data_IF_419149622743
#
_entry.id   IF_419149622743
#
_cell.length_a   1.000
_cell.length_b   1.000
_cell.length_c   1.000
_cell.angle_alpha   90.00
_cell.angle_beta   90.00
_cell.angle_gamma   90.00
#
_symmetry.space_group_name_H-M   'P 1'
#
loop_
_entity.id
_entity.type
_entity.pdbx_description
1 polymer ?
#
# COMPACT_ATOMS: atom_id res chain seq x y z
N UNK A 1 1.71 -0.99 -28.05
CA UNK A 1 1.85 -1.32 -26.79
C UNK A 1 1.33 -2.83 -26.56
N UNK A 2 1.47 -3.88 -25.87
CA UNK A 2 0.72 -5.08 -25.36
C UNK A 2 0.34 -5.03 -24.13
N UNK A 3 -0.30 -5.77 -24.06
CA UNK A 3 -0.74 -5.89 -22.50
C UNK A 3 -1.08 -7.38 -22.72
N UNK A 4 -0.33 -7.88 -21.19
CA UNK A 4 -0.19 -9.41 -20.56
C UNK A 4 -0.50 -9.08 -19.14
N UNK A 5 -2.14 -9.87 -19.09
CA UNK A 5 -2.54 -10.22 -17.51
C UNK A 5 -1.94 -11.40 -17.28
N UNK A 6 -1.65 -11.38 -15.97
CA UNK A 6 -1.50 -12.72 -15.38
C UNK A 6 -2.62 -13.63 -14.13
N UNK A 7 -2.68 -14.40 -14.52
CA UNK A 7 -3.76 -15.42 -13.81
C UNK A 7 -2.95 -15.35 -12.21
N UNK A 8 -3.35 -14.14 -11.45
CA UNK A 8 -3.28 -15.05 -10.17
C UNK A 8 -4.07 -14.91 -8.81
N UNK A 9 -5.70 -15.07 -9.72
CA UNK A 9 -6.87 -15.89 -8.47
C UNK A 9 -7.76 -14.12 -8.43
N UNK A 10 -7.87 -14.31 -6.99
CA UNK A 10 -8.36 -12.90 -6.67
C UNK A 10 -7.47 -11.78 -6.39
N UNK A 11 -6.85 -10.94 -7.23
CA UNK A 11 -5.66 -9.95 -7.22
C UNK A 11 -5.77 -9.37 -8.97
N UNK A 12 -4.25 -8.55 -8.69
CA UNK A 12 -4.08 -8.02 -10.22
C UNK A 12 -2.62 -8.16 -10.47
N UNK A 13 -2.43 -8.48 -11.40
CA UNK A 13 -0.69 -8.37 -11.90
C UNK A 13 -0.82 -7.79 -13.40
N UNK A 14 -0.58 -6.94 -13.97
CA UNK A 14 -0.89 -7.06 -15.41
C UNK A 14 0.64 -6.34 -15.66
N UNK A 15 1.16 -6.59 -16.77
CA UNK A 15 2.22 -5.86 -17.93
C UNK A 15 2.29 -5.34 -19.25
N UNK A 16 2.20 -3.97 -19.22
CA UNK A 16 2.38 -3.46 -19.99
C UNK A 16 3.63 -3.17 -20.66
N UNK A 17 3.62 -3.50 -21.81
CA UNK A 17 4.89 -3.87 -22.42
C UNK A 17 4.56 -2.43 -23.88
N UNK A 18 5.66 -1.63 -24.11
CA UNK A 18 6.08 -0.55 -25.09
C UNK A 18 7.58 -0.77 -25.28
N UNK A 19 7.74 -1.52 -26.88
CA UNK A 19 9.25 -1.41 -27.29
C UNK A 19 9.82 -2.09 -26.64
N UNK A 20 10.90 -1.28 -25.73
CA UNK A 20 11.98 -1.78 -24.71
C UNK A 20 11.23 -1.41 -23.16
N UNK A 21 10.60 -0.79 -23.18
CA UNK A 21 9.98 -0.40 -21.96
C UNK A 21 8.96 -1.09 -21.27
N UNK A 22 8.79 -1.62 -19.80
CA UNK A 22 7.84 -2.36 -19.32
C UNK A 22 7.45 -1.60 -17.86
N UNK A 23 6.31 -1.24 -17.52
CA UNK A 23 5.02 -1.19 -16.85
C UNK A 23 4.65 -2.39 -16.16
N UNK A 24 4.82 -3.04 -15.15
CA UNK A 24 3.95 -3.90 -14.54
C UNK A 24 3.04 -2.90 -13.25
N UNK A 25 1.75 -3.80 -13.53
CA UNK A 25 0.85 -2.71 -12.27
C UNK A 25 0.37 -3.98 -11.55
N UNK A 26 0.60 -3.71 -10.53
CA UNK A 26 0.47 -4.94 -9.38
C UNK A 26 0.85 -5.74 -9.28
N UNK A 27 1.28 -6.30 -8.60
CA UNK A 27 1.88 -8.14 -7.93
C UNK A 27 1.59 -8.62 -6.98
N UNK A 28 -0.18 -9.44 -6.76
CA UNK A 28 -0.36 -9.91 -5.49
C UNK A 28 -1.81 -10.99 -5.57
N UNK A 29 -1.97 -11.60 -4.85
CA UNK A 29 -3.51 -12.16 -4.48
C UNK A 29 -3.61 -12.16 -3.67
N UNK A 30 -5.06 -12.27 -2.88
CA UNK A 30 -5.40 -12.94 -1.59
C UNK A 30 -5.53 -14.50 -1.84
N UNK A 31 -5.83 -15.44 -2.79
CA UNK A 31 -5.73 -16.73 -2.83
C UNK A 31 -4.65 -17.37 -1.96
N UNK A 32 -4.60 -18.08 -1.35
CA UNK A 32 -3.60 -19.30 -1.24
C UNK A 32 -3.39 -20.39 -2.23
N UNK A 33 -3.96 -20.53 -3.47
CA UNK A 33 -3.78 -21.49 -4.18
C UNK A 33 -4.29 -20.76 -5.49
N UNK A 34 -3.30 -20.79 -6.84
CA UNK A 34 -4.07 -20.40 -7.76
C UNK A 34 -3.72 -21.47 -8.92
N UNK A 35 -5.23 -21.88 -9.54
CA UNK A 35 -5.14 -22.99 -10.33
C UNK A 35 -4.47 -24.68 -9.97
N UNK A 36 -5.28 -24.30 -8.44
CA UNK A 36 -4.48 -25.82 -7.59
C UNK A 36 -3.31 -25.73 -7.19
N UNK A 37 -2.32 -24.64 -8.08
CA UNK A 37 -1.16 -24.58 -7.36
C UNK A 37 -0.70 -23.65 -6.08
N UNK A 38 0.13 -24.49 -4.96
CA UNK A 38 -0.06 -23.23 -4.27
C UNK A 38 0.58 -22.10 -4.47
N UNK A 39 0.56 -21.31 -3.84
CA UNK A 39 0.41 -19.19 -4.48
C UNK A 39 2.07 -19.45 -5.18
N UNK A 40 2.74 -19.45 -4.34
CA UNK A 40 4.35 -19.39 -4.10
C UNK A 40 4.97 -20.01 -6.07
N UNK A 41 4.20 -20.91 -5.98
CA UNK A 41 4.60 -21.66 -7.23
C UNK A 41 3.88 -20.65 -8.67
N UNK A 42 2.86 -19.79 -8.28
CA UNK A 42 2.33 -19.42 -9.62
C UNK A 42 3.01 -17.77 -9.61
N UNK A 43 3.32 -17.23 -8.24
CA UNK A 43 4.18 -16.25 -8.13
C UNK A 43 5.86 -16.57 -8.66
N UNK A 44 6.52 -17.84 -8.98
CA UNK A 44 7.96 -18.24 -9.10
C UNK A 44 7.76 -18.21 -10.80
N UNK A 45 6.71 -18.77 -11.11
CA UNK A 45 6.42 -18.32 -12.53
C UNK A 45 5.97 -16.83 -13.37
N UNK A 46 5.52 -16.25 -12.79
CA UNK A 46 5.18 -14.78 -12.78
C UNK A 46 6.80 -14.18 -12.83
N UNK A 47 7.92 -14.64 -11.74
CA UNK A 47 8.69 -13.60 -11.26
C UNK A 47 9.83 -14.09 -12.40
N UNK A 48 9.66 -15.51 -13.15
CA UNK A 48 10.60 -15.89 -14.01
C UNK A 48 10.63 -15.45 -15.26
N UNK A 49 9.32 -14.67 -15.64
CA UNK A 49 8.57 -14.15 -16.76
C UNK A 49 9.30 -12.72 -16.56
N UNK A 50 9.25 -12.00 -15.51
CA UNK A 50 9.67 -10.58 -15.12
C UNK A 50 11.15 -10.66 -15.46
N UNK A 51 12.10 -11.90 -14.97
CA UNK A 51 13.56 -11.72 -14.90
C UNK A 51 13.95 -11.23 -16.46
N UNK A 52 13.11 -12.11 -17.54
CA UNK A 52 13.36 -11.84 -18.94
C UNK A 52 13.19 -10.57 -19.84
N UNK A 53 12.74 -9.39 -18.59
CA UNK A 53 12.26 -8.28 -19.27
C UNK A 53 13.43 -6.88 -18.66
N UNK A 54 14.36 -6.22 -19.69
CA UNK A 54 15.39 -5.35 -19.39
C UNK A 54 14.81 -4.27 -18.65
N UNK A 55 13.99 -3.56 -18.97
CA UNK A 55 13.57 -2.42 -18.49
C UNK A 55 12.23 -2.49 -17.73
N UNK A 56 12.14 -2.41 -16.50
CA UNK A 56 10.89 -2.71 -15.93
C UNK A 56 10.64 -2.22 -14.58
N UNK A 57 9.23 -0.86 -14.67
CA UNK A 57 9.35 -0.20 -13.64
C UNK A 57 7.85 -0.63 -12.98
N UNK A 58 7.70 -0.50 -11.60
CA UNK A 58 6.37 -1.45 -10.90
C UNK A 58 5.10 -0.06 -10.62
N UNK A 59 4.04 0.11 -10.85
CA UNK A 59 3.48 0.44 -10.13
C UNK A 59 2.08 -0.23 -9.37
N UNK A 60 2.17 0.26 -8.30
CA UNK A 60 1.30 -0.20 -7.43
C UNK A 60 0.31 1.01 -7.67
N UNK A 61 -1.11 0.18 -7.47
CA UNK A 61 -1.83 1.18 -7.12
C UNK A 61 -2.83 1.43 -6.00
N UNK A 62 -2.31 0.01 -5.08
CA UNK A 62 -2.77 0.89 -3.57
C UNK A 62 -2.35 -0.37 -2.61
N UNK A 63 -2.66 -0.02 -1.77
CA UNK A 63 -1.82 -1.02 -0.44
C UNK A 63 -2.18 -2.33 0.03
N UNK A 64 -3.16 -3.02 -0.60
CA UNK A 64 -3.98 -3.85 -0.34
C UNK A 64 -3.25 -5.60 -0.59
N UNK A 65 -3.18 -6.26 -0.27
CA UNK A 65 -2.40 -7.34 0.02
C UNK A 65 -2.31 -8.69 -1.34
N UNK A 66 -3.83 -8.67 -1.90
CA UNK A 66 -4.21 -8.96 -3.30
C UNK A 66 -3.47 -8.19 -4.39
N UNK A 67 -2.72 -6.57 -4.20
CA UNK A 67 -1.85 -6.37 -5.24
C UNK A 67 -0.72 -5.97 -4.77
N UNK A 68 -0.24 -6.96 -4.01
CA UNK A 68 1.28 -6.25 -3.36
C UNK A 68 1.89 -7.58 -2.86
N UNK A 69 1.26 -8.95 -2.55
CA UNK A 69 1.39 -10.00 -2.29
C UNK A 69 2.77 -10.86 -2.64
N UNK A 70 2.43 -10.16 -4.19
CA UNK A 70 3.42 -11.09 -4.67
C UNK A 70 5.03 -10.24 -5.01
N UNK A 71 4.61 -8.88 -4.72
CA UNK A 71 6.33 -8.25 -4.55
C UNK A 71 6.87 -8.50 -3.68
N UNK A 72 5.93 -8.44 -2.22
CA UNK A 72 6.42 -8.67 -1.05
C UNK A 72 7.44 -10.53 -0.92
N UNK A 73 6.73 -11.09 -1.67
CA UNK A 73 7.18 -12.82 -1.84
C UNK A 73 8.55 -12.30 -2.38
N UNK A 74 8.39 -11.68 -3.68
CA UNK A 74 10.10 -11.67 -4.26
C UNK A 74 10.84 -10.69 -3.63
N UNK A 75 10.53 -9.35 -3.33
CA UNK A 75 11.23 -9.35 -2.24
C UNK A 75 12.43 -9.74 -1.21
N UNK A 76 11.00 -10.56 -0.94
CA UNK A 76 11.68 -12.11 1.12
C UNK A 76 12.72 -12.91 -0.03
N UNK A 77 11.95 -13.22 -0.88
CA UNK A 77 13.09 -14.30 -1.79
C UNK A 77 13.98 -14.50 -2.73
N UNK A 78 13.40 -13.66 -3.79
CA UNK A 78 14.81 -13.25 -4.67
C UNK A 78 15.86 -12.34 -4.42
N UNK A 79 16.02 -11.25 -3.17
CA UNK A 79 16.73 -10.52 -3.08
C UNK A 79 17.69 -9.75 -3.87
N UNK A 80 18.95 -9.77 -4.11
CA UNK A 80 19.38 -8.78 -4.67
C UNK A 80 19.56 -8.66 -6.21
N UNK A 81 18.83 -10.13 -6.72
CA UNK A 81 18.73 -10.00 -8.45
C UNK A 81 17.64 -9.73 -9.19
N UNK A 82 16.78 -9.05 -8.16
CA UNK A 82 15.90 -7.90 -8.80
C UNK A 82 15.45 -6.88 -8.31
N UNK A 83 15.79 -6.01 -9.93
CA UNK A 83 15.78 -4.27 -9.67
C UNK A 83 14.42 -3.57 -10.57
N UNK A 84 13.67 -3.24 -10.18
CA UNK A 84 12.99 -2.12 -10.83
C UNK A 84 13.78 -0.65 -11.33
N UNK A 85 13.59 -0.21 -12.68
CA UNK A 85 14.12 0.95 -12.94
C UNK A 85 13.80 1.85 -11.70
N UNK A 86 12.16 1.96 -11.02
CA UNK A 86 11.24 2.97 -10.65
C UNK A 86 10.15 2.28 -9.92
N UNK A 87 9.71 2.07 -9.06
CA UNK A 87 8.51 2.34 -8.22
C UNK A 87 7.69 3.29 -8.00
N UNK A 88 6.32 3.47 -8.52
CA UNK A 88 5.73 4.04 -8.68
C UNK A 88 4.55 3.66 -7.15
N UNK A 89 4.61 4.53 -6.78
CA UNK A 89 3.28 4.50 -5.08
C UNK A 89 2.27 5.59 -5.50
N UNK A 90 0.92 5.47 -5.10
CA UNK A 90 -0.04 6.80 -4.55
C UNK A 90 0.45 7.29 -3.54
N UNK A 91 0.61 8.98 -4.25
CA UNK A 91 1.01 9.65 -2.95
C UNK A 91 0.55 9.95 -2.13
N UNK A 92 0.31 9.12 -0.63
CA UNK A 92 -0.72 9.74 0.28
C UNK A 92 0.56 10.23 1.53
N UNK A 93 1.13 10.47 1.38
CA UNK A 93 2.59 10.72 2.29
C UNK A 93 3.50 11.88 1.96
N UNK A 94 3.00 12.57 0.62
CA UNK A 94 3.91 14.25 0.43
C UNK A 94 2.98 15.28 0.85
N UNK A 95 1.72 15.22 1.68
CA UNK A 95 1.03 16.18 1.70
C UNK A 95 0.66 15.80 3.26
N UNK A 96 0.24 16.87 4.16
CA UNK A 96 0.09 17.11 5.43
C UNK A 96 -1.62 16.92 5.48
N UNK A 97 -1.85 17.30 4.74
CA UNK A 97 -3.68 16.60 4.04
C UNK A 97 -3.99 15.33 3.93
N UNK A 98 -3.18 14.69 3.27
CA UNK A 98 -3.11 12.93 3.55
C UNK A 98 -2.97 12.27 5.00
N UNK A 99 -2.78 13.19 6.38
CA UNK A 99 -2.48 12.63 7.52
C UNK A 99 -3.63 11.46 7.97
N UNK A 100 -4.53 11.85 7.64
CA UNK A 100 -5.93 11.68 8.26
C UNK A 100 -5.88 10.33 7.10
N UNK A 101 -5.87 10.08 6.10
CA UNK A 101 -6.02 8.91 5.00
C UNK A 101 -4.87 7.87 5.98
N UNK A 102 -3.80 8.27 5.81
CA UNK A 102 -2.73 7.66 6.60
C UNK A 102 -2.76 7.02 7.86
N UNK A 103 -3.14 7.46 8.47
CA UNK A 103 -3.88 6.76 10.22
C UNK A 103 -4.94 5.98 9.86
N UNK A 104 -5.79 5.92 9.06
CA UNK A 104 -6.86 5.31 8.78
C UNK A 104 -5.68 3.90 8.05
N UNK A 105 -4.69 3.94 7.18
CA UNK A 105 -4.04 2.90 6.49
C UNK A 105 -3.30 2.11 7.60
N UNK A 106 -2.86 3.02 8.81
CA UNK A 106 -1.81 2.39 9.46
C UNK A 106 -2.69 1.76 10.40
N UNK A 107 -4.09 2.02 10.87
CA UNK A 107 -5.71 1.72 11.65
C UNK A 107 -5.76 0.03 10.84
N UNK A 108 -5.62 0.45 9.78
CA UNK A 108 -6.17 -1.12 9.20
C UNK A 108 -4.99 -2.33 8.84
N UNK A 109 -3.76 -1.87 9.13
CA UNK A 109 -2.60 -2.44 9.11
C UNK A 109 -2.90 -3.44 10.61
N UNK A 110 -2.25 -2.91 11.22
CA UNK A 110 -2.41 -2.98 13.05
C UNK A 110 -3.59 -3.82 13.17
N UNK A 111 -4.69 -3.85 12.52
CA UNK A 111 -6.00 -4.93 12.72
C UNK A 111 -5.99 -6.04 11.83
N UNK A 112 -5.14 -6.41 11.06
CA UNK A 112 -4.75 -7.66 10.24
C UNK A 112 -4.94 -8.71 11.00
N UNK A 113 -5.17 -9.20 12.31
CA UNK A 113 -5.26 -10.17 12.88
C UNK A 113 -6.75 -9.99 13.53
N UNK A 114 -7.69 -8.93 13.47
CA UNK A 114 -8.75 -9.43 14.01
C UNK A 114 -9.89 -9.09 13.08
N UNK A 115 -9.94 -10.64 13.15
CA UNK A 115 -11.84 -11.16 12.02
C UNK A 115 -11.94 -10.07 10.94
N UNK A 116 -11.43 -9.67 10.36
CA UNK A 116 -11.55 -9.01 9.03
C UNK A 116 -10.69 -9.19 7.71
N UNK A 117 -11.64 -10.83 7.48
CA UNK A 117 -10.85 -11.81 6.33
C UNK A 117 -10.84 -11.22 5.23
N UNK A 118 -10.74 -9.96 4.46
CA UNK A 118 -10.29 -10.49 2.82
C UNK A 118 -9.85 -9.65 2.20
N UNK A 119 -9.17 -8.09 2.72
CA UNK A 119 -8.58 -7.09 2.27
C UNK A 119 -7.62 -6.38 3.28
N UNK A 120 -6.39 -7.11 3.51
CA UNK A 120 -5.28 -6.82 4.62
C UNK A 120 -4.54 -5.75 3.77
N UNK A 121 -4.68 -4.74 4.41
CA UNK A 121 -3.67 -3.28 4.14
C UNK A 121 -2.26 -4.13 4.47
N UNK A 122 -1.02 -3.81 3.67
CA UNK A 122 0.37 -4.19 4.46
C UNK A 122 0.98 -3.05 3.75
N UNK A 123 0.63 -1.90 4.59
CA UNK A 123 1.43 -0.44 4.05
C UNK A 123 3.16 -0.94 5.16
N UNK A 124 2.98 -1.48 6.51
CA UNK A 124 3.85 -1.20 6.68
C UNK A 124 4.91 -2.13 6.40
N UNK A 125 4.92 -3.68 5.93
CA UNK A 125 5.36 -4.40 5.25
C UNK A 125 5.89 -4.33 3.45
N UNK A 126 5.34 -3.16 2.98
CA UNK A 126 5.74 -2.78 1.59
C UNK A 126 6.94 -1.97 2.08
N UNK A 127 6.58 -1.08 2.80
CA UNK A 127 7.97 0.44 3.55
C UNK A 127 8.97 0.05 4.24
N UNK A 128 8.45 -1.60 5.20
CA UNK A 128 9.92 -2.10 5.56
C UNK A 128 10.77 -3.01 4.23
N UNK A 129 10.02 -3.43 3.17
CA UNK A 129 10.95 -4.05 2.41
C UNK A 129 11.85 -3.27 1.31
N UNK A 130 10.67 -2.07 1.12
CA UNK A 130 11.57 -0.77 -0.15
C UNK A 130 12.51 0.08 1.06
N UNK A 131 12.36 -0.32 2.13
CA UNK A 131 14.07 0.30 3.25
C UNK A 131 15.24 -0.30 3.03
N UNK A 132 14.49 -1.72 3.05
CA UNK A 132 16.02 -2.96 2.98
C UNK A 132 16.58 -2.86 1.80
N UNK A 133 16.05 -2.63 0.72
CA UNK A 133 16.77 -2.63 -0.74
C UNK A 133 16.26 -0.78 -1.12
N UNK A 134 17.26 -0.66 -1.77
CA UNK A 134 17.02 0.93 -2.04
C UNK A 134 16.64 0.47 -3.80
N UNK A 135 15.68 1.63 -3.85
CA UNK A 135 14.57 1.93 -5.14
C UNK A 135 14.65 3.11 -5.30
N UNK A 136 14.38 3.54 -6.92
CA UNK A 136 13.73 4.61 -7.23
C UNK A 136 12.43 4.95 -7.06
N UNK A 137 12.12 6.08 -5.89
CA UNK A 137 10.44 5.91 -5.30
C UNK A 137 10.12 7.15 -6.14
N UNK A 138 9.01 6.91 -7.06
CA UNK A 138 8.15 8.04 -6.96
C UNK A 138 6.51 8.31 -6.84
N UNK A 139 5.98 8.84 -6.27
CA UNK A 139 5.02 9.43 -5.50
C UNK A 139 4.11 9.98 -6.59
N UNK A 140 2.61 9.37 -6.92
CA UNK A 140 1.97 9.61 -7.72
C UNK A 140 0.49 9.98 -7.17
N UNK A 141 0.19 11.47 -7.53
CA UNK A 141 -0.85 12.56 -7.13
C UNK A 141 -2.00 12.15 -8.52
N UNK A 142 -3.18 12.81 -8.70
CA UNK A 142 -3.87 13.19 -9.54
C UNK A 142 -2.86 13.93 -10.72
N UNK A 143 -2.87 13.87 -11.91
CA UNK A 143 -2.73 14.61 -12.80
C UNK A 143 -1.44 14.51 -12.83
N UNK A 144 -0.31 13.88 -12.35
CA UNK A 144 1.02 13.61 -12.53
C UNK A 144 1.22 12.71 -13.65
N UNK A 145 1.83 13.05 -14.87
CA UNK A 145 2.50 12.30 -15.66
C UNK A 145 3.47 11.62 -15.54
N UNK A 146 3.38 9.97 -16.07
CA UNK A 146 4.83 9.13 -15.23
C UNK A 146 4.54 8.02 -16.87
N UNK A 147 5.85 7.73 -17.32
CA UNK A 147 6.30 6.86 -18.10
C UNK A 147 5.90 7.72 -19.55
N UNK A 148 5.65 8.90 -19.41
CA UNK A 148 5.42 10.39 -20.40
C UNK A 148 4.03 9.67 -21.27
N UNK A 149 3.29 8.92 -20.49
CA UNK A 149 2.60 8.54 -21.51
C UNK A 149 1.36 8.45 -20.52
N UNK A 150 1.32 8.04 -19.32
CA UNK A 150 0.24 7.38 -18.59
C UNK A 150 -0.25 8.86 -17.69
N UNK A 151 -1.17 9.24 -16.94
CA UNK A 151 -1.81 10.17 -15.94
C UNK A 151 -2.46 9.31 -14.86
N UNK A 152 -1.74 9.78 -13.25
CA UNK A 152 -2.43 9.37 -12.54
C UNK A 152 -3.63 10.37 -11.94
N UNK A 153 -4.79 9.05 -12.10
CA UNK A 153 -6.14 9.59 -11.80
C UNK A 153 -6.43 10.09 -9.98
N UNK A 154 -5.87 9.55 -9.41
CA UNK A 154 -6.22 9.07 -8.04
C UNK A 154 -4.40 8.86 -7.48
N UNK A 155 -3.86 9.01 -5.84
CA UNK A 155 -5.21 10.17 -5.33
C UNK A 155 -4.93 11.00 -5.48
N UNK A 156 -5.91 12.30 -5.17
CA UNK A 156 -5.73 13.49 -5.26
C UNK A 156 -5.50 14.09 -3.69
N UNK A 157 -4.16 14.73 -3.59
CA UNK A 157 -3.21 14.92 -2.24
C UNK A 157 -3.60 16.02 -1.86
N UNK A 158 -4.28 17.08 -2.53
CA UNK A 158 -4.43 18.64 -2.35
C UNK A 158 -6.27 18.62 -1.68
N UNK A 159 -7.13 17.45 -1.58
CA UNK A 159 -8.09 17.37 -0.83
C UNK A 159 -8.53 16.26 -0.22
N UNK A 160 -8.93 16.27 0.96
CA UNK A 160 -9.27 14.78 2.28
C UNK A 160 -10.48 14.67 1.39
N UNK A 161 -10.96 13.28 1.34
CA UNK A 161 -12.62 12.93 1.01
C UNK A 161 -13.09 13.01 2.27
N UNK A 162 -14.83 13.61 2.05
CA UNK A 162 -15.29 13.80 2.96
C UNK A 162 -15.76 12.08 3.70
N UNK A 163 -15.37 11.15 3.31
CA UNK A 163 -15.89 10.00 3.72
C UNK A 163 -14.58 9.62 5.02
N UNK A 164 -13.34 9.93 4.50
CA UNK A 164 -12.31 9.38 5.37
C UNK A 164 -12.09 10.89 6.09
N UNK A 165 -12.59 11.88 6.18
CA UNK A 165 -13.03 12.99 7.57
C UNK A 165 -14.13 12.48 8.53
N UNK A 166 -15.27 12.09 7.99
CA UNK A 166 -16.25 11.23 8.62
C UNK A 166 -15.74 10.29 9.61
N UNK A 167 -14.70 9.20 8.63
CA UNK A 167 -14.87 8.18 9.32
C UNK A 167 -13.29 7.87 10.65
N UNK A 168 -12.50 9.30 10.24
CA UNK A 168 -11.48 9.67 10.81
C UNK A 168 -12.28 10.05 12.42
N UNK A 169 -13.14 11.21 12.11
CA UNK A 169 -13.97 11.85 13.70
C UNK A 169 -14.89 11.02 14.62
N UNK A 170 -15.26 10.00 13.39
CA UNK A 170 -16.18 8.98 14.31
C UNK A 170 -15.51 8.58 15.65
N UNK A 171 -14.38 7.96 14.68
CA UNK A 171 -13.25 6.86 15.62
C UNK A 171 -12.66 8.28 16.41
N UNK A 172 -12.05 9.12 16.42
CA UNK A 172 -11.84 9.91 17.15
C UNK A 172 -12.42 10.27 18.19
N UNK A 173 -13.75 10.60 17.93
CA UNK A 173 -14.45 11.36 19.43
C UNK A 173 -14.55 10.03 20.49
N UNK A 174 -14.19 8.59 20.41
CA UNK A 174 -14.13 8.18 20.84
C UNK A 174 -12.97 7.53 21.46
N UNK A 175 -11.80 7.43 20.86
CA UNK A 175 -10.56 6.82 20.99
C UNK A 175 -9.42 7.89 20.50
N UNK A 176 -9.53 9.48 21.13
CA UNK A 176 -8.67 10.19 21.03
C UNK A 176 -7.65 9.92 21.38
N UNK A 177 -6.98 9.27 22.43
CA UNK A 177 -5.48 9.18 22.44
C UNK A 177 -5.01 8.20 21.51
N UNK A 178 -5.70 7.41 21.13
CA UNK A 178 -4.93 6.31 19.96
C UNK A 178 -4.75 6.61 18.92
N UNK A 179 -5.85 7.63 18.69
CA UNK A 179 -5.50 8.02 17.38
C UNK A 179 -4.70 9.43 17.07
N UNK A 180 -4.97 10.20 18.55
CA UNK A 180 -3.22 10.68 18.44
C UNK A 180 -1.85 10.21 18.31
N UNK A 181 -1.78 9.38 18.99
CA UNK A 181 -0.80 8.10 18.80
C UNK A 181 -0.10 7.58 17.27
N UNK A 182 -1.61 7.47 16.53
CA UNK A 182 -1.34 6.93 14.83
C UNK A 182 -0.83 8.25 13.97
N UNK A 183 -1.65 9.26 14.33
CA UNK A 183 -1.20 10.57 14.08
C UNK A 183 0.26 10.82 13.99
N UNK A 184 0.96 11.04 15.35
CA UNK A 184 2.72 10.65 15.29
C UNK A 184 3.09 9.38 14.31
N UNK A 185 2.59 8.51 14.48
CA UNK A 185 3.22 7.36 13.20
C UNK A 185 2.82 7.68 12.12
N UNK A 186 1.93 8.28 12.21
CA UNK A 186 1.90 8.83 10.10
C UNK A 186 2.53 9.67 9.83
N UNK A 187 2.85 11.04 10.93
CA UNK A 187 3.68 12.38 10.63
C UNK A 187 5.30 11.15 10.25
N UNK A 188 5.10 10.24 11.38
CA UNK A 188 7.15 9.48 11.51
C UNK A 188 7.02 8.62 10.12
N UNK A 189 5.83 7.64 9.29
CA UNK A 189 6.09 6.76 8.61
C UNK A 189 6.26 7.98 7.01
N UNK A 190 5.60 9.49 7.03
CA UNK A 190 5.89 9.88 6.11
C UNK A 190 7.24 10.55 5.76
N UNK A 191 7.31 11.11 6.53
CA UNK A 191 8.87 11.51 6.63
C UNK A 191 10.20 10.33 6.20
N UNK A 192 10.09 9.00 6.73
CA UNK A 192 10.52 7.89 6.29
C UNK A 192 10.19 8.03 4.68
N UNK A 193 8.96 7.96 4.12
CA UNK A 193 8.68 7.09 2.94
C UNK A 193 9.33 8.24 1.98
N UNK A 194 8.79 9.48 2.50
CA UNK A 194 9.73 10.59 1.77
C UNK A 194 11.19 10.94 1.31
N UNK A 195 11.67 10.38 2.45
CA UNK A 195 13.25 10.28 2.27
C UNK A 195 13.68 8.97 1.17
N UNK A 196 13.02 7.75 0.71
CA UNK A 196 13.03 7.00 -0.03
C UNK A 196 13.03 7.90 -1.59
N UNK A 197 12.32 9.15 -1.60
CA UNK A 197 12.07 9.51 -2.95
C UNK A 197 13.09 10.12 -3.70
N UNK A 198 13.29 10.16 -5.32
CA UNK A 198 14.45 10.65 -5.48
C UNK A 198 14.51 12.09 -5.06
N UNK A 199 13.93 12.92 -5.28
CA UNK A 199 14.03 13.96 -4.25
C UNK A 199 14.67 14.24 -2.85
N UNK A 200 15.11 13.33 -2.31
CA UNK A 200 15.75 13.39 -0.86
C UNK A 200 17.37 12.13 -1.08
N UNK A 201 18.19 13.58 -0.83
CA UNK A 201 19.65 12.61 -0.74
C UNK A 201 19.97 11.84 0.56
N UNK A 202 19.43 11.62 1.56
CA UNK A 202 19.48 10.55 2.17
C UNK A 202 19.97 9.38 2.19
N UNK A 203 20.78 8.82 2.63
CA UNK A 203 20.94 7.52 2.46
C UNK A 203 20.25 6.51 3.31
N UNK A 204 19.93 5.58 2.44
CA UNK A 204 19.32 4.37 2.49
C UNK A 204 19.25 3.34 3.81
N UNK A 205 20.71 3.69 4.60
CA UNK A 205 21.10 2.71 6.14
C UNK A 205 20.38 3.55 6.84
N UNK A 206 20.11 4.98 6.71
CA UNK A 206 19.41 5.59 7.73
C UNK A 206 18.23 5.61 7.51
N UNK A 207 17.27 5.39 6.67
CA UNK A 207 16.58 5.08 6.29
C UNK A 207 15.60 3.37 6.73
N UNK A 208 16.69 2.87 6.75
CA UNK A 208 16.46 1.08 7.21
C UNK A 208 16.65 1.73 8.43
N UNK A 209 17.55 2.02 8.95
CA UNK A 209 17.08 2.18 10.56
C UNK A 209 16.11 3.21 11.37
N UNK A 210 15.79 4.22 10.74
CA UNK A 210 14.88 5.11 10.88
C UNK A 210 13.09 4.25 10.91
N UNK A 211 13.39 3.06 10.11
CA UNK A 211 12.04 2.02 9.81
C UNK A 211 12.10 1.22 10.73
N UNK A 212 13.23 0.38 11.53
CA UNK A 212 13.35 -0.60 12.45
C UNK A 212 12.53 -0.18 13.73
N UNK A 213 13.69 1.37 13.83
CA UNK A 213 13.03 2.06 15.10
C UNK A 213 11.35 2.17 15.11
N UNK A 214 10.74 2.82 13.92
CA UNK A 214 9.68 2.91 13.63
C UNK A 214 9.00 1.24 13.83
N UNK A 215 8.96 0.59 13.12
CA UNK A 215 8.24 -1.08 13.60
C UNK A 215 8.19 -1.73 15.00
N UNK A 216 9.14 -1.21 15.55
CA UNK A 216 9.42 -1.90 17.27
C UNK A 216 8.49 -0.76 17.91
N UNK A 217 8.35 0.39 18.00
CA UNK A 217 7.60 1.55 18.74
C UNK A 217 5.81 1.44 18.32
N UNK A 218 5.47 0.59 17.04
CA UNK A 218 4.52 0.93 16.02
C UNK A 218 3.90 -0.23 16.34
N UNK A 219 4.48 -1.63 16.94
CA UNK A 219 3.86 -3.00 17.00
C UNK A 219 3.49 -2.70 18.34
N UNK A 220 4.42 -1.88 19.41
CA UNK A 220 4.06 -1.76 20.90
C UNK A 220 2.77 -1.11 21.03
N UNK A 221 2.34 -0.77 20.32
CA UNK A 221 0.94 0.05 20.35
C UNK A 221 -0.16 -0.80 20.47
N UNK A 222 0.04 -2.34 19.73
CA UNK A 222 -0.89 -3.14 20.11
C UNK A 222 -0.91 -3.43 21.47
N UNK A 223 -0.31 -3.65 21.97
CA UNK A 223 -0.05 -3.87 22.88
C UNK A 223 -0.54 -2.64 24.92
N UNK A 224 -0.98 -1.68 24.10
CA UNK A 224 -1.99 -0.64 24.93
C UNK A 224 -3.29 -0.69 25.25
N UNK A 225 -3.57 -0.49 26.51
CA UNK A 225 -5.11 -0.34 26.74
C UNK A 225 -5.99 -0.02 25.93
N UNK A 226 -5.19 1.27 25.50
CA UNK A 226 -6.20 2.12 24.48
C UNK A 226 -6.61 1.32 22.59
N UNK A 227 -5.29 0.57 22.48
CA UNK A 227 -5.43 -0.04 21.33
C UNK A 227 -6.23 -1.64 21.98
N UNK A 228 -6.37 -1.61 22.89
CA UNK A 228 -7.61 -2.76 23.19
C UNK A 228 -9.12 -2.50 23.33
N UNK A 229 -8.96 -1.49 23.77
CA UNK A 229 -10.41 -0.56 24.05
C UNK A 229 -11.09 -0.13 22.88
N UNK A 230 -10.24 0.18 21.66
CA UNK A 230 -10.37 0.47 19.76
C UNK A 230 -10.68 -1.22 19.67
N UNK A 231 -10.23 -2.03 20.18
CA UNK A 231 -10.28 -3.64 19.26
C UNK A 231 -11.85 -4.04 19.92
N UNK A 232 -11.88 -3.17 21.67
CA UNK A 232 -13.68 -3.44 21.58
C UNK A 232 -14.53 -3.10 21.08
N UNK A 233 -14.38 -1.67 20.87
CA UNK A 233 -15.24 -0.83 20.12
C UNK A 233 -15.45 -0.90 18.74
N UNK A 234 -14.82 -1.70 17.98
CA UNK A 234 -14.49 -1.96 16.67
C UNK A 234 -15.59 -3.15 16.48
N UNK A 235 -15.53 -3.90 17.30
CA UNK A 235 -15.83 -5.64 17.26
C UNK A 235 -17.84 -5.57 18.10
N UNK A 236 -17.81 -4.57 18.94
CA UNK A 236 -19.12 -4.39 19.27
C UNK A 236 -20.13 -3.63 18.24
N UNK A 237 -19.36 -2.48 17.16
CA UNK A 237 -20.19 -1.62 16.24
C UNK A 237 -19.60 -2.35 15.08
N UNK A 238 -19.65 -3.61 14.97
CA UNK A 238 -19.44 -4.87 13.76
C UNK A 238 -20.44 -4.42 12.32
N UNK A 239 -21.72 -4.39 13.13
CA UNK A 239 -22.33 -3.85 12.17
C UNK A 239 -22.17 -2.74 11.17
N UNK A 240 -22.61 -1.61 11.92
CA UNK A 240 -22.44 -0.41 11.87
C UNK A 240 -20.53 -0.13 11.00
N UNK A 241 -19.97 -0.70 11.45
CA UNK A 241 -18.41 -0.61 10.78
C UNK A 241 -18.46 -2.03 9.07
N UNK A 242 -19.33 -2.53 9.14
CA UNK A 242 -19.72 -3.33 7.92
C UNK A 242 -19.94 -1.82 6.82
N UNK A 243 -20.82 -1.09 6.93
CA UNK A 243 -20.11 0.33 5.93
C UNK A 243 -19.37 0.98 6.12
N UNK A 244 -18.68 0.85 7.25
CA UNK A 244 -17.14 1.59 7.50
C UNK A 244 -16.20 0.80 7.19
N UNK A 245 -16.35 -0.68 6.78
CA UNK A 245 -15.42 -1.38 6.61
C UNK A 245 -15.74 -1.28 4.90
N UNK A 246 -16.94 -0.95 4.24
CA UNK A 246 -17.00 -0.49 3.11
C UNK A 246 -16.40 0.37 2.20
N UNK A 247 -16.89 1.49 3.78
CA UNK A 247 -16.23 3.08 3.22
C UNK A 247 -14.84 3.16 2.78
N UNK A 248 -14.19 2.85 4.44
CA UNK A 248 -12.73 2.66 3.99
C UNK A 248 -12.60 1.69 3.08
N UNK A 249 -12.97 0.66 2.78
CA UNK A 249 -12.53 -0.38 1.28
C UNK A 249 -13.23 0.96 -0.01
N UNK A 250 -14.41 1.30 -0.02
CA UNK A 250 -14.45 2.37 -0.77
C UNK A 250 -13.77 4.04 -0.83
N UNK A 251 -13.39 4.42 -0.24
CA UNK A 251 -12.39 5.70 -0.45
C UNK A 251 -11.27 4.86 -1.13
N UNK A 252 -10.71 3.89 -1.33
CA UNK A 252 -10.01 3.16 -1.83
C UNK A 252 -10.57 2.61 -3.72
N UNK A 253 -11.88 2.68 -3.68
CA UNK A 253 -12.66 1.68 -4.76
C UNK A 253 -13.02 2.90 -5.59
N UNK A 254 -13.83 4.07 -4.52
CA UNK A 254 -14.71 4.95 -5.28
C UNK A 254 -14.22 5.50 -6.79
N UNK A 255 -12.27 5.72 -6.43
CA UNK A 255 -11.73 6.09 -7.60
C UNK A 255 -11.60 5.30 -9.22
N UNK A 256 -12.27 3.83 -8.88
CA UNK A 256 -12.99 2.95 -9.77
C UNK A 256 -14.12 3.24 -10.29
N UNK A 257 -14.78 3.77 -9.42
CA UNK A 257 -16.54 3.91 -10.21
C UNK A 257 -16.76 5.03 -10.47
N UNK A 258 -16.33 5.86 -10.44
CA UNK A 258 -16.93 7.71 -10.54
C UNK A 258 -16.54 7.88 -12.29
N UNK A 259 -15.08 7.12 -12.87
CA UNK A 259 -14.82 7.71 -14.13
C UNK A 259 -15.06 6.34 -15.19
N UNK A 260 -15.79 5.78 -14.96
CA UNK A 260 -16.28 4.08 -15.61
C UNK A 260 -17.41 4.75 -16.32
N UNK A 261 -18.43 6.07 -16.24
CA UNK A 261 -19.10 6.66 -17.04
C UNK A 261 -18.89 7.53 -18.20
N UNK A 262 -17.77 7.21 -19.06
CA UNK A 262 -17.52 7.86 -20.27
C UNK A 262 -18.17 6.88 -21.49
#
# INVERSE_FOLDING_TARGET
MKIRMYNVGFGDCFCLRDRKKSLLVDFGTSNSRIEGRPRKEAFDVIISDFTTIERKNLLLTHFHLDHLSGLLYMMKHRGSSYEFGKIYLPDVFSSEKMTGTLVLLLLADLLKDSCLPSRQVSLFALVEALAKKPQKIELLSRGKIFEDKYQALWPDNTVISSETEEVYGKIAENHKEIMETLWIFAEKLRKIVYSMTEECKEKTEITETKMRAFDREFRAVRNTLEFAELLNYLDENKVKLRRFKHKISVVFQNARDGELNL
#
